data_IF_746673835125
#
_entry.id   IF_746673835125
#
_cell.length_a   1.000
_cell.length_b   1.000
_cell.length_c   1.000
_cell.angle_alpha   90.00
_cell.angle_beta   90.00
_cell.angle_gamma   90.00
#
_symmetry.space_group_name_H-M   'P 1'
#
loop_
_entity.id
_entity.type
_entity.pdbx_description
1 polymer ?
#
# COMPACT_ATOMS: atom_id res chain seq x y z
N UNK A 1 -30.36 -9.09 18.71
CA UNK A 1 -29.22 -8.60 18.20
C UNK A 1 -29.98 -9.35 16.22
N UNK A 2 -30.37 -7.87 15.60
CA UNK A 2 -31.10 -7.97 13.89
C UNK A 2 -29.59 -7.41 13.37
N UNK A 3 -28.76 -8.47 12.19
CA UNK A 3 -27.86 -8.11 11.54
C UNK A 3 -28.42 -7.76 10.73
N UNK A 4 -28.39 -6.83 9.62
CA UNK A 4 -28.74 -5.99 8.37
C UNK A 4 -27.27 -6.38 7.10
N UNK A 5 -27.79 -6.41 6.09
CA UNK A 5 -26.36 -5.92 4.81
C UNK A 5 -27.43 -5.30 3.94
N UNK A 6 -26.33 -4.12 4.00
CA UNK A 6 -27.34 -3.00 2.67
C UNK A 6 -25.43 -2.32 1.68
N UNK A 7 -26.18 -2.01 0.70
CA UNK A 7 -25.07 -1.09 0.41
C UNK A 7 -24.55 0.18 0.68
N UNK A 8 -23.47 0.71 0.62
CA UNK A 8 -23.27 2.50 1.34
C UNK A 8 -24.24 3.01 1.37
N UNK A 9 -25.27 3.32 0.01
CA UNK A 9 -26.03 4.24 -0.18
C UNK A 9 -27.20 4.59 0.68
N UNK A 10 -27.60 3.03 0.69
CA UNK A 10 -28.67 2.59 1.80
C UNK A 10 -28.79 3.33 3.01
N UNK A 11 -27.22 3.51 3.56
CA UNK A 11 -26.79 3.96 5.35
C UNK A 11 -26.84 5.22 5.18
N UNK A 12 -27.41 6.20 6.08
CA UNK A 12 -27.33 7.44 6.08
C UNK A 12 -25.74 8.09 6.05
N UNK A 13 -25.13 9.26 5.73
CA UNK A 13 -23.90 9.20 5.19
C UNK A 13 -23.40 9.70 6.97
N UNK A 14 -24.13 10.40 7.76
CA UNK A 14 -23.56 10.93 9.39
C UNK A 14 -22.98 9.42 9.83
N UNK A 15 -24.03 8.34 10.05
CA UNK A 15 -24.03 7.00 10.60
C UNK A 15 -22.99 6.40 10.14
N UNK A 16 -22.70 6.23 8.69
CA UNK A 16 -21.05 6.28 8.09
C UNK A 16 -20.19 6.74 8.50
N UNK A 17 -20.00 8.28 8.35
CA UNK A 17 -18.82 8.77 9.23
C UNK A 17 -18.46 8.73 10.81
N UNK A 18 -19.95 8.59 11.41
CA UNK A 18 -19.11 7.70 12.83
C UNK A 18 -18.34 6.55 12.38
N UNK A 19 -18.90 5.37 11.59
CA UNK A 19 -18.56 4.27 11.40
C UNK A 19 -16.47 4.32 11.32
N UNK A 20 -15.95 5.21 10.30
CA UNK A 20 -14.65 5.84 9.90
C UNK A 20 -14.34 6.50 11.25
N UNK A 21 -14.79 8.04 11.75
CA UNK A 21 -14.32 8.27 13.39
C UNK A 21 -13.75 7.36 14.55
N UNK A 22 -14.72 5.80 14.50
CA UNK A 22 -14.36 5.07 15.28
C UNK A 22 -13.12 3.74 14.71
N UNK A 23 -12.98 3.90 13.79
CA UNK A 23 -11.53 2.79 13.17
C UNK A 23 -10.93 3.09 14.37
N UNK A 24 -10.53 1.91 14.81
CA UNK A 24 -8.76 2.00 15.20
C UNK A 24 -7.96 1.49 14.68
N UNK A 25 -7.93 1.77 13.15
CA UNK A 25 -6.62 1.41 12.15
C UNK A 25 -6.58 2.42 11.45
N UNK A 26 -6.76 3.88 11.70
CA UNK A 26 -6.34 4.99 10.89
C UNK A 26 -5.12 4.88 9.59
N UNK A 27 -5.08 5.50 8.50
CA UNK A 27 -3.78 5.70 8.10
C UNK A 27 -2.90 6.10 8.52
N UNK A 28 -1.62 6.30 8.54
CA UNK A 28 -0.61 7.01 8.94
C UNK A 28 -0.79 7.18 10.26
N UNK A 29 -1.17 6.00 10.87
CA UNK A 29 -0.57 6.14 12.37
C UNK A 29 0.48 6.28 13.11
N UNK A 30 0.21 7.12 13.87
CA UNK A 30 2.04 7.83 14.53
C UNK A 30 2.44 8.86 13.94
N UNK A 31 1.81 9.69 12.99
CA UNK A 31 2.39 10.69 12.74
C UNK A 31 1.51 12.04 13.51
N UNK A 32 2.08 12.91 13.49
CA UNK A 32 1.15 14.40 13.30
C UNK A 32 0.28 14.26 12.96
N UNK A 33 0.25 14.07 12.06
CA UNK A 33 -1.23 14.04 11.15
C UNK A 33 -2.65 13.63 11.88
N UNK A 34 -3.04 14.43 12.87
CA UNK A 34 -4.12 13.91 13.73
C UNK A 34 -5.16 12.82 13.05
N UNK A 35 -5.55 11.92 14.12
CA UNK A 35 -5.90 10.55 13.54
C UNK A 35 -7.49 10.57 13.32
N UNK A 36 -7.90 12.07 13.56
CA UNK A 36 -9.54 12.09 13.33
C UNK A 36 -9.16 12.81 11.97
N UNK A 37 -8.60 14.31 11.25
CA UNK A 37 -8.25 14.74 9.79
C UNK A 37 -7.92 13.06 9.53
N UNK A 38 -7.05 12.10 9.60
CA UNK A 38 -7.06 11.31 8.72
C UNK A 38 -7.92 9.75 8.20
N UNK A 39 -8.77 10.25 9.68
CA UNK A 39 -10.32 8.76 9.22
C UNK A 39 -11.45 9.91 8.73
N UNK A 40 -11.47 10.82 8.58
CA UNK A 40 -12.32 11.65 7.38
C UNK A 40 -11.53 12.08 5.97
N UNK A 41 -10.35 11.65 5.70
CA UNK A 41 -9.99 11.11 4.80
C UNK A 41 -10.55 10.20 4.31
N UNK A 42 -9.98 8.71 5.01
CA UNK A 42 -10.47 7.54 4.73
C UNK A 42 -12.08 7.35 4.04
N UNK A 43 -12.73 8.14 5.24
CA UNK A 43 -14.50 8.36 5.21
C UNK A 43 -14.52 9.31 3.27
N UNK A 44 -13.65 10.34 3.30
CA UNK A 44 -14.18 10.55 1.76
C UNK A 44 -13.35 9.96 0.67
N UNK A 45 -12.56 9.37 0.59
CA UNK A 45 -12.25 8.82 -0.46
C UNK A 45 -12.93 7.35 -0.53
N UNK A 46 -13.52 6.70 0.70
CA UNK A 46 -14.60 5.16 0.38
C UNK A 46 -15.85 6.04 -0.07
N UNK A 47 -16.23 6.97 0.43
CA UNK A 47 -17.47 7.40 -0.26
C UNK A 47 -17.27 7.30 -1.74
N UNK A 48 -16.61 8.62 -2.17
CA UNK A 48 -15.84 8.30 -3.50
C UNK A 48 -16.11 7.22 -4.62
N UNK A 49 -15.41 6.47 -3.77
CA UNK A 49 -15.11 4.88 -4.50
C UNK A 49 -16.09 4.29 -4.23
N UNK A 50 -17.36 4.51 -3.32
CA UNK A 50 -18.15 3.97 -3.19
C UNK A 50 -19.27 4.56 -4.30
N UNK A 51 -19.35 5.21 -4.92
CA UNK A 51 -20.49 5.95 -5.71
C UNK A 51 -20.11 4.73 -7.44
N UNK A 52 -19.34 4.01 -7.22
CA UNK A 52 -18.13 3.51 -8.55
C UNK A 52 -18.13 1.69 -8.67
N UNK A 53 -18.26 1.42 -6.69
CA UNK A 53 -17.87 0.15 -6.84
C UNK A 53 -18.55 -0.60 -6.15
N UNK A 54 -18.83 -1.96 -6.24
CA UNK A 54 -19.86 -2.41 -5.29
C UNK A 54 -19.04 -2.10 -4.06
N UNK A 55 -20.31 -2.28 -2.87
CA UNK A 55 -19.90 -1.92 -1.03
C UNK A 55 -20.88 -2.91 -0.84
N UNK A 56 -20.44 -2.57 0.48
CA UNK A 56 -21.02 -3.77 1.64
C UNK A 56 -20.60 -3.00 3.11
N UNK A 57 -22.26 -2.76 3.45
CA UNK A 57 -22.18 -2.39 4.87
C UNK A 57 -22.87 -3.24 5.80
N UNK A 58 -22.43 -3.98 6.92
CA UNK A 58 -22.92 -5.09 7.85
C UNK A 58 -23.39 -4.13 9.35
N UNK A 59 -24.50 -3.92 8.82
CA UNK A 59 -25.04 -3.39 10.17
C UNK A 59 -25.68 -4.03 11.84
N UNK A 60 -25.71 -3.66 13.10
CA UNK A 60 -26.40 -4.60 14.31
C UNK A 60 -27.01 -3.42 14.89
N UNK A 61 -28.47 -3.66 14.63
CA UNK A 61 -29.61 -3.01 15.23
C UNK A 61 -30.32 -1.62 14.77
N UNK A 62 -29.11 -1.45 13.73
CA UNK A 62 -29.43 -0.60 12.96
C UNK A 62 -28.13 0.37 12.47
N UNK A 63 -27.35 -0.29 13.41
CA UNK A 63 -26.13 0.78 13.67
C UNK A 63 -24.54 0.43 12.69
N UNK A 64 -24.06 0.77 11.74
CA UNK A 64 -23.28 0.58 11.44
C UNK A 64 -21.77 0.08 11.90
N UNK A 65 -21.44 -1.62 11.60
CA UNK A 65 -20.52 -1.71 12.20
C UNK A 65 -18.81 -2.58 11.54
N UNK A 66 -19.22 -2.82 10.37
CA UNK A 66 -18.11 -3.26 9.11
C UNK A 66 -18.56 -2.99 7.55
N UNK A 67 -17.31 -2.09 6.69
CA UNK A 67 -18.05 -1.88 5.67
C UNK A 67 -16.61 -2.33 4.94
N UNK A 68 -16.87 -2.68 3.54
CA UNK A 68 -15.59 -2.87 2.76
C UNK A 68 -16.57 -2.69 0.98
N UNK A 69 -15.48 -2.63 0.09
CA UNK A 69 -15.98 -2.87 -1.38
C UNK A 69 -15.10 -3.40 -1.85
N UNK A 70 -15.50 -4.06 -3.30
CA UNK A 70 -15.02 -4.51 -4.01
C UNK A 70 -15.24 -4.09 -5.30
N UNK A 71 -13.56 -3.81 -6.33
CA UNK A 71 -13.03 -3.10 -7.28
C UNK A 71 -12.31 -3.87 -7.90
N UNK A 72 -12.62 -3.61 -9.60
CA UNK A 72 -11.82 -4.13 -10.40
C UNK A 72 -10.36 -3.23 -10.18
N UNK A 73 -9.34 -3.50 -10.09
CA UNK A 73 -7.92 -3.19 -10.75
C UNK A 73 -7.01 -2.62 -12.10
N UNK A 74 -7.63 -1.84 -13.03
CA UNK A 74 -7.69 -2.08 -14.66
C UNK A 74 -6.32 -1.76 -15.09
N UNK A 75 -5.53 -1.23 -14.22
CA UNK A 75 -4.33 -1.85 -14.76
C UNK A 75 -3.52 -3.13 -14.92
N UNK A 76 -3.86 -3.59 -13.65
CA UNK A 76 -3.29 -5.45 -13.13
C UNK A 76 -3.92 -6.33 -13.93
N UNK A 77 -5.10 -5.88 -14.22
CA UNK A 77 -6.23 -6.80 -15.06
C UNK A 77 -5.79 -6.34 -16.52
N UNK A 78 -5.51 -5.35 -17.31
CA UNK A 78 -4.76 -5.41 -18.34
C UNK A 78 -3.54 -6.09 -18.48
N UNK A 79 -2.66 -5.84 -17.36
CA UNK A 79 -1.20 -6.35 -17.62
C UNK A 79 -1.42 -7.82 -17.81
N UNK A 80 -2.70 -8.47 -16.84
CA UNK A 80 -2.25 -9.92 -16.45
C UNK A 80 -3.21 -10.56 -17.50
N UNK A 81 -4.18 -9.77 -18.36
CA UNK A 81 -4.90 -10.31 -19.06
C UNK A 81 -6.28 -11.44 -18.38
N UNK A 82 -6.29 -10.98 -17.22
CA UNK A 82 -7.23 -11.62 -16.55
C UNK A 82 -7.81 -10.60 -15.43
N UNK A 83 -9.39 -10.95 -15.06
CA UNK A 83 -10.02 -9.78 -14.38
C UNK A 83 -8.94 -9.70 -12.44
N UNK A 84 -8.27 -8.69 -12.02
CA UNK A 84 -8.14 -8.54 -11.04
C UNK A 84 -8.38 -7.28 -10.60
N UNK A 85 -8.88 -8.35 -8.85
CA UNK A 85 -9.67 -6.79 -7.81
C UNK A 85 -9.10 -7.08 -6.90
N UNK A 86 -9.71 -5.90 -5.80
CA UNK A 86 -9.56 -5.58 -4.61
C UNK A 86 -10.52 -5.66 -3.83
N UNK A 87 -9.97 -5.85 -2.39
CA UNK A 87 -11.18 -5.59 -1.47
C UNK A 87 -10.39 -4.87 -0.73
N UNK A 88 -10.99 -3.18 -0.83
CA UNK A 88 -10.54 -2.48 -0.20
C UNK A 88 -11.62 -1.37 0.65
N UNK A 89 -11.29 0.00 1.50
CA UNK A 89 -11.86 0.57 1.98
C UNK A 89 -12.25 -0.41 3.32
N UNK A 90 -11.95 -1.06 4.10
CA UNK A 90 -12.44 -1.92 4.95
C UNK A 90 -12.14 -1.00 6.30
N UNK A 91 -13.25 -1.15 6.92
CA UNK A 91 -13.11 -0.27 8.36
C UNK A 91 -13.95 -0.77 8.79
N UNK A 92 -14.22 -1.17 10.13
CA UNK A 92 -14.45 -2.40 11.48
C UNK A 92 -14.56 -1.37 12.52
N UNK A 93 -15.39 -0.87 13.22
CA UNK A 93 -16.44 -0.62 14.96
C UNK A 93 -15.34 -1.49 15.90
N UNK A 94 -15.01 -0.78 16.44
CA UNK A 94 -14.73 -1.90 18.08
C UNK A 94 -16.09 -2.68 18.39
N UNK A 95 -15.64 -3.80 18.84
CA UNK A 95 -17.10 -4.65 19.25
C UNK A 95 -16.49 -5.42 20.11
N UNK A 96 -17.66 -5.91 21.20
CA UNK A 96 -17.10 -7.43 21.99
C UNK A 96 -16.86 -8.33 20.97
N UNK A 97 -15.77 -9.36 22.11
CA UNK A 97 -15.23 -10.46 20.80
C UNK A 97 -16.49 -11.36 20.58
N UNK A 98 -17.62 -11.77 21.73
CA UNK A 98 -18.72 -12.61 20.80
C UNK A 98 -19.38 -11.96 19.82
N UNK A 99 -19.83 -10.95 19.69
CA UNK A 99 -20.41 -10.09 18.61
C UNK A 99 -19.75 -10.08 17.42
N UNK A 100 -18.19 -9.80 17.39
CA UNK A 100 -17.31 -9.50 16.77
C UNK A 100 -17.09 -10.67 15.46
N UNK A 101 -16.83 -11.69 15.76
CA UNK A 101 -16.76 -12.98 15.63
C UNK A 101 -18.15 -13.65 14.05
N UNK A 102 -19.50 -13.32 14.58
CA UNK A 102 -20.67 -13.73 13.73
C UNK A 102 -20.22 -12.36 12.81
N UNK A 103 -20.06 -11.13 12.83
CA UNK A 103 -20.37 -9.41 12.27
C UNK A 103 -19.11 -10.25 11.24
N UNK A 104 -17.93 -10.58 11.74
CA UNK A 104 -16.38 -10.34 10.78
C UNK A 104 -17.27 -11.56 10.12
N UNK A 105 -17.53 -12.86 10.12
CA UNK A 105 -17.94 -13.78 9.16
C UNK A 105 -18.91 -13.57 8.22
N UNK A 106 -19.98 -12.85 8.34
CA UNK A 106 -21.03 -12.47 7.89
C UNK A 106 -20.04 -11.82 7.12
N UNK A 107 -19.82 -10.52 7.14
CA UNK A 107 -19.20 -9.52 6.68
C UNK A 107 -18.01 -10.41 5.09
N UNK A 108 -17.56 -10.94 5.87
CA UNK A 108 -16.00 -11.76 4.98
C UNK A 108 -16.38 -12.57 3.82
N UNK A 109 -17.86 -13.20 3.99
CA UNK A 109 -18.30 -13.98 3.19
C UNK A 109 -19.35 -13.14 2.41
N UNK A 110 -20.35 -12.25 2.28
CA UNK A 110 -20.80 -11.21 1.12
C UNK A 110 -19.83 -10.33 0.54
N UNK A 111 -18.50 -9.87 0.76
CA UNK A 111 -17.39 -9.12 0.13
C UNK A 111 -16.53 -10.48 -0.63
N UNK A 112 -16.60 -11.33 0.19
CA UNK A 112 -15.80 -12.24 -0.86
C UNK A 112 -16.85 -12.38 -2.34
N UNK A 113 -18.33 -12.75 -2.16
CA UNK A 113 -19.20 -12.73 -3.01
C UNK A 113 -19.62 -12.22 -3.84
N UNK A 114 -18.98 -10.26 -3.79
CA UNK A 114 -18.73 -9.07 -4.41
C UNK A 114 -17.99 -9.68 -5.59
N UNK A 115 -16.85 -10.43 -5.51
CA UNK A 115 -15.81 -10.84 -6.12
C UNK A 115 -16.14 -11.75 -7.12
N UNK A 116 -16.64 -12.56 -7.50
CA UNK A 116 -17.20 -13.70 -8.07
C UNK A 116 -17.00 -13.73 -9.42
N UNK A 117 -16.58 -12.69 -9.54
CA UNK A 117 -16.32 -11.91 -11.64
C UNK A 117 -14.97 -11.73 -11.80
N UNK A 118 -13.93 -11.76 -10.69
CA UNK A 118 -12.63 -11.73 -10.82
C UNK A 118 -11.94 -13.09 -11.11
N UNK A 119 -11.01 -13.40 -11.55
CA UNK A 119 -10.10 -14.07 -11.43
C UNK A 119 -9.34 -14.52 -10.44
N UNK A 120 -8.63 -13.23 -9.77
CA UNK A 120 -8.19 -12.99 -8.46
C UNK A 120 -8.06 -11.92 -7.55
N UNK A 121 -8.34 -12.03 -6.40
CA UNK A 121 -8.71 -10.72 -5.53
C UNK A 121 -7.49 -10.69 -4.39
N UNK A 122 -7.09 -9.60 -4.08
CA UNK A 122 -6.30 -9.11 -3.13
C UNK A 122 -7.05 -8.17 -2.41
N UNK A 123 -7.01 -9.04 -0.86
CA UNK A 123 -7.15 -7.81 0.32
C UNK A 123 -5.76 -7.71 1.31
N UNK A 124 -5.89 -6.12 1.48
CA UNK A 124 -4.89 -5.84 2.92
C UNK A 124 -5.72 -5.07 4.22
N UNK A 125 -5.34 -6.10 4.75
CA UNK A 125 -5.95 -5.98 6.29
C UNK A 125 -4.78 -5.70 7.58
N UNK A 126 -5.08 -4.66 8.11
CA UNK A 126 -4.55 -4.30 9.36
C UNK A 126 -4.12 -5.57 10.26
N UNK A 127 -2.75 -5.55 10.58
CA UNK A 127 -2.56 -6.97 10.94
C UNK A 127 -2.97 -7.59 12.43
N UNK A 128 -3.39 -6.34 13.21
CA UNK A 128 -3.50 -6.72 14.69
C UNK A 128 -5.16 -7.01 14.53
N UNK A 129 -6.06 -7.26 13.13
CA UNK A 129 -7.18 -7.62 13.10
C UNK A 129 -7.06 -8.94 12.78
N UNK A 130 -6.61 -9.68 13.63
CA UNK A 130 -6.19 -11.39 13.69
C UNK A 130 -7.82 -11.90 13.08
N UNK A 131 -9.03 -11.60 14.01
CA UNK A 131 -10.16 -12.40 13.48
C UNK A 131 -10.70 -12.17 12.23
N UNK A 132 -10.37 -10.75 11.70
CA UNK A 132 -10.82 -10.58 10.23
C UNK A 132 -9.88 -11.44 9.06
N UNK A 133 -8.42 -11.47 9.51
CA UNK A 133 -7.56 -12.21 8.54
C UNK A 133 -8.21 -13.85 8.46
N UNK A 134 -8.22 -14.76 10.35
CA UNK A 134 -9.07 -15.56 9.68
C UNK A 134 -9.61 -15.88 9.31
N UNK A 135 -10.99 -15.10 8.84
CA UNK A 135 -12.13 -15.45 8.30
C UNK A 135 -11.88 -15.20 6.73
N UNK A 136 -11.26 -14.63 6.38
CA UNK A 136 -10.71 -14.54 4.94
C UNK A 136 -9.90 -15.65 4.88
N UNK A 137 -9.67 -16.30 5.31
CA UNK A 137 -8.50 -17.10 5.56
C UNK A 137 -9.40 -18.80 5.38
N UNK A 138 -10.75 -18.49 6.08
CA UNK A 138 -11.30 -19.47 6.16
C UNK A 138 -12.45 -19.74 4.44
N UNK A 139 -12.06 -18.18 3.87
CA UNK A 139 -12.72 -18.26 2.72
C UNK A 139 -11.78 -18.71 1.29
N UNK A 140 -10.82 -19.29 1.63
CA UNK A 140 -9.86 -19.43 0.43
C UNK A 140 -9.24 -18.46 0.24
N UNK A 141 -8.82 -17.46 1.44
CA UNK A 141 -7.49 -16.42 1.17
C UNK A 141 -6.42 -16.97 1.64
N UNK A 142 -5.38 -17.02 1.18
CA UNK A 142 -3.87 -17.26 1.38
C UNK A 142 -3.20 -16.01 1.94
N UNK A 143 -2.26 -16.22 2.77
CA UNK A 143 -1.04 -15.51 3.08
C UNK A 143 -0.25 -15.12 1.71
N UNK A 144 -0.29 -13.93 1.37
CA UNK A 144 0.88 -13.35 0.38
C UNK A 144 1.71 -12.81 1.07
N UNK A 145 1.79 -11.55 1.56
CA UNK A 145 2.88 -10.36 1.92
C UNK A 145 2.37 -10.13 3.49
N UNK A 146 3.48 -9.68 4.29
CA UNK A 146 3.24 -9.09 5.44
C UNK A 146 4.05 -7.93 5.12
N UNK A 147 3.76 -5.96 5.12
CA UNK A 147 4.55 -5.18 5.29
C UNK A 147 4.44 -4.50 6.47
N UNK A 148 5.17 -3.90 7.27
CA UNK A 148 5.99 -2.81 7.91
C UNK A 148 5.18 -1.42 7.37
N UNK A 149 4.50 -0.46 7.49
CA UNK A 149 4.28 1.06 6.86
C UNK A 149 5.09 1.75 7.94
N UNK A 150 6.22 2.18 7.71
CA UNK A 150 6.87 3.27 8.48
C UNK A 150 7.07 4.94 7.84
N UNK A 151 6.92 5.50 9.12
CA UNK A 151 6.51 7.37 8.57
C UNK A 151 7.63 8.05 9.25
N UNK A 152 8.24 9.26 8.66
CA UNK A 152 8.85 10.08 8.42
C UNK A 152 8.51 11.36 8.44
N UNK A 153 8.86 12.16 8.47
CA UNK A 153 8.79 13.40 8.44
C UNK A 153 9.98 14.06 7.55
N UNK A 154 9.63 14.77 6.31
CA UNK A 154 11.13 15.08 6.05
C UNK A 154 12.08 15.76 6.43
N UNK A 155 11.32 17.06 7.54
CA UNK A 155 11.79 17.58 8.01
C UNK A 155 13.53 17.65 9.49
N UNK A 156 13.23 15.58 9.66
CA UNK A 156 13.87 15.19 10.54
C UNK A 156 15.02 13.90 10.07
N UNK A 157 15.01 14.22 8.56
CA UNK A 157 16.04 13.36 8.12
C UNK A 157 17.61 13.68 8.70
N UNK A 158 18.43 12.55 8.81
CA UNK A 158 19.72 12.94 9.18
C UNK A 158 20.61 12.61 7.71
N UNK A 159 21.17 13.55 7.73
CA UNK A 159 22.25 12.83 6.41
C UNK A 159 23.38 12.26 7.09
N UNK A 160 23.24 11.17 6.97
CA UNK A 160 23.91 10.04 8.05
C UNK A 160 24.84 9.10 7.38
N UNK A 161 24.83 8.96 6.02
CA UNK A 161 25.40 8.52 4.88
C UNK A 161 25.92 9.08 3.98
N UNK A 162 27.29 8.04 3.73
CA UNK A 162 28.30 9.01 2.34
C UNK A 162 29.01 8.11 2.36
N UNK A 163 28.71 7.48 1.05
CA UNK A 163 28.87 6.51 -0.13
C UNK A 163 30.19 7.05 -1.03
N UNK A 164 31.97 7.39 -0.52
CA UNK A 164 32.30 7.41 -2.08
C UNK A 164 32.25 7.13 -3.37
N UNK A 165 32.19 7.90 -4.50
CA UNK A 165 31.45 7.06 -5.64
C UNK A 165 29.98 6.80 -6.27
N UNK A 166 29.20 7.28 -5.07
CA UNK A 166 28.21 7.26 -5.25
C UNK A 166 27.52 8.73 -6.18
N UNK A 167 26.91 8.57 -7.07
CA UNK A 167 25.67 9.40 -8.06
C UNK A 167 24.37 9.32 -7.88
N UNK A 168 23.55 10.28 -7.49
CA UNK A 168 21.94 10.07 -7.76
C UNK A 168 21.66 10.98 -8.59
N UNK A 169 20.68 10.64 -9.84
CA UNK A 169 20.52 11.74 -10.72
C UNK A 169 18.82 11.06 -11.55
N UNK A 170 18.40 11.81 -11.74
CA UNK A 170 16.96 11.63 -12.81
C UNK A 170 17.59 10.24 -13.66
N UNK A 171 15.92 9.41 -13.97
CA UNK A 171 16.34 8.52 -15.15
C UNK A 171 16.19 9.31 -16.43
N UNK A 172 17.14 8.52 -16.96
CA UNK A 172 16.67 8.75 -18.99
C UNK A 172 16.67 7.66 -19.05
N UNK A 173 15.82 7.63 -20.33
CA UNK A 173 15.38 6.55 -21.38
C UNK A 173 16.01 5.01 -21.45
N UNK A 174 17.63 5.25 -21.12
CA UNK A 174 18.48 4.01 -21.24
C UNK A 174 18.65 3.38 -20.21
N UNK A 175 18.22 4.03 -19.23
CA UNK A 175 18.17 3.01 -17.52
C UNK A 175 17.36 2.16 -17.54
N UNK A 176 16.36 1.55 -18.46
CA UNK A 176 15.12 0.85 -18.66
C UNK A 176 15.31 -0.82 -18.25
N UNK A 177 16.78 -0.72 -19.00
CA UNK A 177 17.42 -1.90 -19.62
C UNK A 177 18.23 -2.54 -17.99
N UNK A 178 18.97 -1.73 -17.75
CA UNK A 178 18.97 -1.70 -16.60
C UNK A 178 18.65 -2.03 -15.48
N UNK A 179 17.25 -1.51 -15.33
CA UNK A 179 16.49 -1.21 -13.98
C UNK A 179 15.81 -2.70 -14.30
N UNK A 180 15.68 -3.41 -15.49
CA UNK A 180 15.19 -5.00 -15.85
C UNK A 180 15.80 -6.10 -15.47
N UNK A 181 17.07 -5.92 -15.87
CA UNK A 181 18.47 -6.44 -15.28
C UNK A 181 18.25 -6.91 -13.83
N UNK A 182 18.52 -5.72 -13.12
CA UNK A 182 18.26 -5.40 -11.84
C UNK A 182 17.31 -5.89 -11.16
N UNK A 183 16.07 -6.18 -11.73
CA UNK A 183 14.81 -6.63 -11.37
C UNK A 183 15.43 -8.54 -11.65
N UNK A 184 15.54 -8.75 -12.61
CA UNK A 184 15.86 -10.01 -12.96
C UNK A 184 17.21 -10.60 -12.44
N UNK A 185 18.27 -10.32 -11.82
CA UNK A 185 19.54 -10.45 -10.68
C UNK A 185 19.18 -10.58 -9.53
N UNK A 186 18.26 -9.57 -9.14
CA UNK A 186 17.97 -9.32 -7.07
C UNK A 186 16.90 -10.25 -6.97
N UNK A 187 17.40 -11.17 -6.07
CA UNK A 187 16.65 -11.33 -5.16
C UNK A 187 15.60 -10.49 -4.98
N UNK A 188 14.07 -10.64 -5.14
CA UNK A 188 12.79 -9.58 -5.00
C UNK A 188 11.91 -10.22 -4.41
N UNK A 189 11.79 -10.43 -2.93
CA UNK A 189 10.48 -11.04 -2.56
C UNK A 189 9.56 -9.74 -2.80
N UNK A 190 8.71 -10.04 -3.06
CA UNK A 190 7.17 -9.48 -3.61
C UNK A 190 6.17 -10.01 -4.17
N UNK A 191 4.52 -9.91 -3.18
CA UNK A 191 3.94 -10.79 -3.63
C UNK A 191 3.23 -11.58 -4.54
N UNK A 192 3.33 -10.62 -5.75
CA UNK A 192 2.88 -11.38 -6.90
C UNK A 192 3.92 -11.79 -7.84
N UNK A 193 5.47 -11.85 -7.27
CA UNK A 193 6.39 -12.83 -7.50
C UNK A 193 6.56 -14.30 -6.59
N UNK A 194 5.82 -14.30 -5.22
CA UNK A 194 5.96 -15.06 -4.64
C UNK A 194 4.51 -15.85 -4.42
N UNK A 195 3.36 -15.70 -5.47
CA UNK A 195 2.09 -15.68 -5.40
C UNK A 195 2.56 -16.86 -6.83
N UNK A 196 1.89 -18.46 -6.56
CA UNK A 196 2.23 -19.10 -7.60
C UNK A 196 1.57 -19.45 -8.36
N UNK A 197 0.04 -18.67 -8.38
CA UNK A 197 -0.62 -18.48 -9.96
C UNK A 197 -0.48 -17.53 -10.34
N UNK A 198 0.84 -16.86 -10.34
CA UNK A 198 1.51 -15.63 -11.28
C UNK A 198 2.93 -16.44 -11.71
N UNK A 199 2.90 -16.01 -12.98
CA UNK A 199 4.11 -16.31 -13.47
C UNK A 199 5.54 -15.35 -12.95
N UNK A 200 6.28 -15.87 -12.58
CA UNK A 200 7.22 -14.70 -11.99
C UNK A 200 8.14 -14.24 -12.55
N UNK A 201 8.51 -14.48 -14.28
CA UNK A 201 8.97 -13.63 -15.00
C UNK A 201 8.33 -12.60 -15.31
N UNK A 202 6.83 -12.64 -15.10
CA UNK A 202 6.21 -12.14 -15.58
C UNK A 202 6.10 -10.77 -15.26
N UNK A 203 5.45 -11.38 -13.20
CA UNK A 203 5.31 -10.79 -12.19
C UNK A 203 6.72 -9.54 -11.92
N UNK A 204 8.06 -9.85 -12.30
CA UNK A 204 9.11 -8.88 -12.57
C UNK A 204 8.99 -8.27 -13.11
N UNK A 205 8.88 -8.65 -14.45
CA UNK A 205 8.32 -7.21 -15.48
C UNK A 205 7.39 -6.32 -15.15
N UNK A 206 6.28 -6.61 -14.08
CA UNK A 206 5.49 -5.53 -13.76
C UNK A 206 5.95 -4.44 -12.86
N UNK A 207 7.00 -4.54 -12.36
CA UNK A 207 7.80 -3.37 -11.81
C UNK A 207 8.42 -2.33 -12.34
N UNK A 208 9.38 -3.20 -13.80
CA UNK A 208 9.41 -2.38 -14.89
C UNK A 208 8.71 -1.50 -15.28
N UNK A 209 7.09 -2.37 -15.63
CA UNK A 209 6.21 -1.82 -16.20
C UNK A 209 5.70 -0.60 -15.57
N UNK A 210 5.75 -0.87 -13.97
CA UNK A 210 5.38 0.30 -13.03
C UNK A 210 6.46 1.47 -13.13
N UNK A 211 7.65 1.30 -13.43
CA UNK A 211 8.47 2.03 -13.56
C UNK A 211 8.42 3.17 -14.89
N UNK A 212 7.82 2.34 -16.06
CA UNK A 212 7.63 3.33 -17.47
C UNK A 212 6.35 4.11 -17.16
N UNK A 213 4.94 3.46 -16.66
CA UNK A 213 4.25 4.23 -16.71
C UNK A 213 4.73 5.81 -15.59
N UNK A 214 5.00 5.48 -14.37
CA UNK A 214 5.82 6.73 -13.97
C UNK A 214 6.30 7.65 -14.92
N UNK A 215 6.95 7.12 -15.82
CA UNK A 215 7.68 8.16 -16.38
C UNK A 215 7.48 8.46 -17.80
N UNK A 216 6.53 7.60 -18.35
CA UNK A 216 5.96 8.43 -19.76
C UNK A 216 4.79 9.13 -18.91
N UNK A 217 3.94 8.77 -18.22
CA UNK A 217 2.99 9.92 -17.66
C UNK A 217 3.36 11.23 -16.68
N UNK A 218 4.44 10.98 -16.40
CA UNK A 218 4.86 11.80 -15.30
C UNK A 218 4.38 12.24 -13.74
N UNK A 219 4.08 10.83 -13.61
CA UNK A 219 3.10 10.65 -12.34
C UNK A 219 4.14 11.32 -11.11
N UNK A 220 5.80 10.82 -11.06
CA UNK A 220 6.31 11.79 -10.17
C UNK A 220 8.37 11.46 -10.91
N UNK A 221 8.79 10.98 -9.27
CA UNK A 221 10.28 10.77 -10.25
C UNK A 221 10.73 9.85 -10.02
N UNK A 222 11.92 9.08 -10.68
CA UNK A 222 12.56 8.05 -10.61
C UNK A 222 13.92 8.57 -10.93
N UNK A 223 14.75 8.41 -9.50
CA UNK A 223 15.79 8.38 -9.26
C UNK A 223 17.03 7.04 -9.72
N UNK A 224 17.90 7.46 -10.38
CA UNK A 224 19.19 6.33 -10.46
C UNK A 224 20.38 6.55 -9.32
N UNK A 225 20.67 5.37 -8.92
CA UNK A 225 22.09 5.29 -8.27
C UNK A 225 22.64 4.78 -8.75
N UNK A 226 24.44 5.51 -9.16
CA UNK A 226 25.57 5.05 -9.83
C UNK A 226 26.60 4.71 -9.13
N UNK A 227 26.84 4.00 -8.75
CA UNK A 227 28.24 3.46 -8.01
C UNK A 227 29.43 3.42 -8.87
N UNK A 228 30.58 3.93 -8.54
CA UNK A 228 31.29 4.00 -9.16
C UNK A 228 31.22 3.66 -10.90
N UNK A 229 30.46 5.04 -11.62
CA UNK A 229 30.26 4.76 -12.70
C UNK A 229 29.53 3.86 -13.21
N UNK A 230 28.99 2.60 -12.44
CA UNK A 230 27.66 2.26 -12.93
C UNK A 230 26.69 1.94 -11.97
N UNK A 231 25.43 1.20 -12.37
CA UNK A 231 24.27 1.27 -12.37
C UNK A 231 23.61 0.67 -10.92
N UNK A 232 23.28 1.34 -10.11
CA UNK A 232 23.64 0.47 -8.71
C UNK A 232 21.91 0.51 -8.01
N UNK A 233 21.32 1.05 -8.48
CA UNK A 233 19.46 0.70 -8.34
C UNK A 233 18.75 1.85 -9.05
N UNK A 234 17.81 1.97 -8.87
CA UNK A 234 16.28 2.61 -9.12
C UNK A 234 15.42 2.97 -7.91
N UNK A 235 14.74 4.01 -7.87
CA UNK A 235 14.08 4.58 -6.96
C UNK A 235 12.60 5.10 -7.37
N UNK A 236 11.39 5.00 -7.24
CA UNK A 236 10.55 5.85 -7.41
C UNK A 236 10.13 6.90 -6.50
N UNK A 237 10.16 8.08 -6.40
CA UNK A 237 8.80 9.04 -5.65
C UNK A 237 7.74 9.64 -6.46
N UNK A 238 6.38 9.61 -5.79
CA UNK A 238 5.34 9.85 -6.43
C UNK A 238 4.94 10.69 -5.48
N UNK A 239 3.91 11.66 -5.46
CA UNK A 239 3.43 12.38 -4.60
C UNK A 239 1.87 12.08 -4.56
N UNK A 240 1.17 12.16 -2.98
CA UNK A 240 -0.21 11.98 -3.23
C UNK A 240 -0.68 13.07 -3.42
N UNK A 241 -1.69 13.37 -4.97
CA UNK A 241 -2.12 14.90 -5.52
C UNK A 241 -3.55 14.86 -4.59
N UNK A 242 -4.04 13.43 -4.59
CA UNK A 242 -5.67 13.01 -4.00
C UNK A 242 -5.84 13.87 -2.72
N UNK A 243 -4.73 13.36 -1.78
CA UNK A 243 -4.55 13.57 -0.13
C UNK A 243 -4.41 15.40 -0.14
N UNK A 244 -2.88 15.83 -1.30
CA UNK A 244 -3.57 17.12 -1.23
C UNK A 244 -4.07 17.99 -1.31
N UNK A 245 -5.19 17.59 -2.76
CA UNK A 245 -6.35 17.88 -3.03
C UNK A 245 -7.83 18.09 -1.65
N UNK A 246 -7.58 17.21 -1.22
CA UNK A 246 -8.98 16.77 -0.23
C UNK A 246 -8.97 17.11 1.09
N UNK A 247 -7.47 17.65 1.62
CA UNK A 247 -7.14 17.46 3.17
C UNK A 247 -6.15 18.56 3.04
N UNK A 248 -5.50 19.30 2.21
CA UNK A 248 -4.50 20.12 2.06
C UNK A 248 -3.16 19.77 2.69
N UNK A 249 -3.19 18.69 2.63
CA UNK A 249 -1.91 17.75 3.42
C UNK A 249 -1.05 17.42 2.02
N UNK A 250 0.33 17.29 1.73
CA UNK A 250 1.07 16.68 1.06
C UNK A 250 1.58 15.53 1.17
N UNK A 251 1.63 14.28 0.96
CA UNK A 251 2.58 12.94 0.93
C UNK A 251 3.47 12.59 0.17
N UNK A 252 3.09 11.48 -0.09
CA UNK A 252 3.89 10.72 -0.94
C UNK A 252 3.13 9.21 -0.71
N UNK A 253 2.65 8.86 -2.21
CA UNK A 253 1.50 7.80 -2.02
C UNK A 253 2.23 6.18 -1.59
N UNK A 254 0.85 5.61 -0.90
CA UNK A 254 1.60 4.63 -0.60
C UNK A 254 1.54 3.24 -1.10
N UNK A 255 1.62 3.60 -2.54
CA UNK A 255 2.01 2.59 -3.81
C UNK A 255 3.21 2.30 -3.98
N UNK A 256 3.79 1.26 -3.10
CA UNK A 256 5.28 0.98 -2.94
C UNK A 256 6.26 0.27 -3.67
N UNK A 257 6.08 0.48 -4.74
CA UNK A 257 6.70 -0.37 -5.67
C UNK A 257 7.94 0.85 -6.09
N UNK A 258 8.72 1.17 -5.03
CA UNK A 258 9.57 2.17 -4.68
C UNK A 258 11.06 1.52 -5.11
N UNK A 259 11.73 0.45 -5.33
CA UNK A 259 13.17 0.60 -4.95
C UNK A 259 13.59 -0.45 -5.34
N UNK A 260 14.35 -0.81 -6.23
CA UNK A 260 15.26 -2.12 -6.59
C UNK A 260 16.57 -1.63 -6.61
N UNK A 261 17.41 -2.57 -6.21
CA UNK A 261 19.22 -2.58 -5.99
C UNK A 261 19.96 -3.71 -6.29
N UNK A 262 20.80 -3.11 -7.54
CA UNK A 262 21.45 -4.21 -8.34
C UNK A 262 22.20 -5.32 -7.50
N UNK A 263 22.60 -6.50 -7.83
CA UNK A 263 23.03 -7.44 -6.85
C UNK A 263 24.26 -6.73 -6.03
N UNK A 264 25.09 -5.81 -7.46
CA UNK A 264 26.42 -5.58 -6.95
C UNK A 264 26.75 -4.98 -6.03
N UNK A 265 25.70 -3.90 -5.56
CA UNK A 265 25.53 -2.80 -5.33
C UNK A 265 24.78 -3.17 -3.94
N UNK A 266 24.39 -4.50 -3.38
CA UNK A 266 23.63 -5.11 -2.07
C UNK A 266 24.49 -4.70 -0.67
N UNK A 267 23.69 -4.20 0.57
CA UNK A 267 24.30 -4.52 1.35
C UNK A 267 25.55 -3.32 1.66
N UNK A 268 25.64 -2.51 0.30
CA UNK A 268 26.80 -0.98 0.31
C UNK A 268 26.56 0.36 0.79
N UNK A 269 24.63 0.20 1.49
CA UNK A 269 24.07 1.22 1.84
C UNK A 269 23.27 2.39 1.02
N UNK A 270 23.35 1.85 -0.85
CA UNK A 270 23.09 2.25 -1.89
C UNK A 270 21.41 3.24 -1.54
N UNK A 271 20.57 1.99 -0.77
CA UNK A 271 19.10 2.29 -1.01
C UNK A 271 19.14 3.27 -0.10
N UNK A 272 20.24 3.47 1.29
CA UNK A 272 19.58 4.67 2.13
C UNK A 272 20.03 6.28 1.98
N UNK A 273 20.88 5.95 1.02
CA UNK A 273 21.57 7.30 0.15
C UNK A 273 20.33 7.49 -0.82
N UNK A 274 19.68 6.57 -1.67
CA UNK A 274 18.63 6.91 -2.33
C UNK A 274 17.64 7.33 -1.87
N UNK A 275 17.05 6.56 -0.89
CA UNK A 275 16.36 7.32 0.33
C UNK A 275 16.04 8.45 0.62
N UNK A 276 17.54 9.00 1.11
CA UNK A 276 17.82 10.34 1.53
C UNK A 276 17.75 11.32 0.70
N UNK A 277 18.21 11.41 -0.93
CA UNK A 277 17.72 12.37 -1.68
C UNK A 277 16.26 11.81 -2.23
N UNK A 278 15.93 11.42 -1.93
CA UNK A 278 14.31 11.62 -2.22
C UNK A 278 13.46 12.08 -1.38
N UNK A 279 13.98 11.98 -0.02
CA UNK A 279 13.28 13.08 0.64
C UNK A 279 13.28 14.47 0.64
N UNK A 280 14.97 14.46 -0.08
CA UNK A 280 15.29 16.49 0.04
C UNK A 280 14.47 17.13 -1.21
N UNK A 281 14.21 15.62 -2.33
CA UNK A 281 12.93 16.11 -3.61
C UNK A 281 11.84 16.24 -2.35
N UNK A 282 11.39 15.38 -2.18
CA UNK A 282 10.00 15.96 -1.55
C UNK A 282 9.94 16.66 -0.25
N UNK A 283 10.71 17.26 0.60
CA UNK A 283 10.68 18.52 0.87
C UNK A 283 10.85 19.64 -0.16
N UNK A 284 11.24 19.64 -0.86
CA UNK A 284 11.51 20.89 -2.01
C UNK A 284 10.15 20.54 -2.71
N UNK A 285 9.38 20.04 -2.81
CA UNK A 285 8.24 19.57 -3.30
C UNK A 285 6.79 19.69 -2.06
N UNK A 286 7.43 20.36 -0.84
CA UNK A 286 6.33 20.89 0.06
C UNK A 286 5.63 19.48 0.92
N UNK A 287 6.40 18.26 0.66
CA UNK A 287 5.99 17.25 1.51
C UNK A 287 6.13 17.24 2.83
N UNK A 288 5.07 17.36 3.40
CA UNK A 288 5.59 17.12 5.08
C UNK A 288 5.69 15.83 5.55
N UNK A 289 5.13 14.52 5.37
CA UNK A 289 5.55 13.20 5.76
C UNK A 289 5.48 12.12 4.80
N UNK A 290 6.19 11.13 5.09
CA UNK A 290 6.31 10.16 4.03
C UNK A 290 6.16 8.90 4.76
N UNK A 291 5.40 8.07 3.95
CA UNK A 291 5.03 6.51 3.85
C UNK A 291 6.48 5.91 3.45
N UNK A 292 7.16 4.63 3.98
CA UNK A 292 7.44 3.40 3.18
C UNK A 292 7.35 2.27 4.01
N UNK A 293 6.42 1.68 2.98
CA UNK A 293 6.28 0.12 3.34
C UNK A 293 7.27 -0.78 2.97
N UNK A 294 7.57 -1.46 3.69
CA UNK A 294 8.80 -2.70 3.72
C UNK A 294 8.24 -3.90 4.01
N UNK A 295 8.82 -5.17 3.43
CA UNK A 295 8.21 -6.59 3.55
C UNK A 295 8.91 -7.04 5.01
N UNK A 296 8.55 -6.98 6.31
CA UNK A 296 8.35 -7.21 7.69
C UNK A 296 9.86 -7.89 7.89
N UNK A 297 10.01 -9.45 6.43
CA UNK A 297 11.33 -10.52 6.50
C UNK A 297 12.38 -9.69 5.73
N UNK A 298 12.42 -8.54 5.60
CA UNK A 298 12.88 -6.99 4.78
C UNK A 298 13.78 -6.17 6.45
N UNK A 299 14.62 -6.81 7.21
CA UNK A 299 15.10 -6.32 8.28
C UNK A 299 16.22 -5.25 7.90
N UNK A 300 16.72 -5.24 7.08
CA UNK A 300 17.84 -4.47 6.78
C UNK A 300 17.29 -3.20 6.12
N UNK A 301 16.15 -2.99 5.33
CA UNK A 301 15.36 -2.15 5.09
C UNK A 301 14.86 -1.38 6.48
N UNK A 302 14.09 -2.19 7.20
CA UNK A 302 13.39 -1.45 8.40
C UNK A 302 14.49 -1.23 9.09
N UNK A 303 15.38 -1.51 9.74
CA UNK A 303 16.85 -0.69 10.82
C UNK A 303 17.08 0.61 9.77
N UNK A 304 17.58 0.00 8.21
CA UNK A 304 17.97 1.48 7.60
C UNK A 304 16.68 2.81 7.47
N UNK A 305 16.09 2.44 7.60
CA UNK A 305 14.29 3.15 8.08
C UNK A 305 14.54 4.38 8.89
N UNK A 306 14.81 3.29 10.32
CA UNK A 306 14.41 3.59 11.78
C UNK A 306 15.75 4.45 11.99
N UNK A 307 17.11 4.10 11.38
CA UNK A 307 18.30 5.31 11.41
C UNK A 307 18.27 6.55 10.34
N UNK A 308 17.72 6.21 9.11
CA UNK A 308 16.94 7.82 9.02
C UNK A 308 15.93 8.44 9.82
N UNK A 309 14.95 8.01 10.78
CA UNK A 309 14.48 8.37 11.50
C UNK A 309 12.62 7.86 11.36
N UNK A 310 12.80 7.38 10.12
CA UNK A 310 11.25 6.58 10.51
C UNK A 310 10.89 5.76 11.71
N UNK A 311 9.65 6.16 11.66
CA UNK A 311 8.76 5.64 13.10
C UNK A 311 8.19 4.48 12.50
N UNK A 312 7.48 3.41 13.26
CA UNK A 312 6.50 2.58 13.12
C UNK A 312 4.82 3.10 12.70
N UNK A 313 4.39 2.73 11.88
CA UNK A 313 3.35 3.23 11.50
C UNK A 313 2.13 2.32 11.87
N UNK A 314 1.95 1.54 11.14
CA UNK A 314 1.42 0.24 10.96
C UNK A 314 2.14 -1.31 10.50
N UNK A 315 1.24 -2.30 10.67
CA UNK A 315 1.59 -3.86 10.41
C UNK A 315 0.68 -4.03 9.15
N UNK A 316 0.67 -4.26 8.28
CA UNK A 316 -0.73 -4.78 7.29
C UNK A 316 -0.32 -6.33 6.45
N UNK A 317 -1.09 -7.05 6.29
CA UNK A 317 -1.33 -8.18 5.88
C UNK A 317 -1.89 -8.42 4.59
N UNK A 318 -1.41 -8.53 3.19
CA UNK A 318 -1.98 -9.18 2.09
C UNK A 318 -2.70 -9.97 1.56
N UNK A 319 -3.63 -10.72 1.75
CA UNK A 319 -4.10 -12.11 0.99
C UNK A 319 -4.81 -12.11 0.18
N UNK A 320 -4.47 -13.19 -0.50
CA UNK A 320 -4.81 -13.63 -2.16
C UNK A 320 -5.73 -14.63 -2.46
N UNK A 321 -6.68 -15.13 -2.96
CA UNK A 321 -7.33 -15.81 -3.70
C UNK A 321 -7.36 -15.77 -5.41
N UNK A 322 -7.14 -17.51 -5.49
CA UNK A 322 -7.36 -17.31 -7.08
C UNK A 322 -9.35 -17.47 -7.29
N UNK A 323 -10.03 -17.48 -8.03
CA UNK A 323 -11.31 -17.78 -8.20
C UNK A 323 -11.62 -18.92 -9.33
#
# INVERSE_FOLDING_TARGET
MVIDIKKWDDVPNDKMKELFLENPYPLYRGTPLGTDLMKEYMFTLAKKSASINDTLVVLVDGVPMITGQFYLIPYLSKYWNIPIGGLGHIVIRNMPADINTKIIDTFSLHLSNLASNAKFVSVTIPGPNIALIRSFEQRGFAYAEGFINMVGSTNYFRDQFRLKGLVIRDLVENDFDEIDSAYKKTPFPARFVSDGGFDPEKARKLYVHRCREVYEQRLGKIFIAELEGKFAGALIGIIDKEMAETINIKTNTLSGMGIIIHSRALRRGVSMHMIEHRQDWYKSEGVDYVNFGANFNNRPMILGLDKLGFKYGSLDVALHKWI
#
